data_IF_383296807086
#
_entry.id   IF_383296807086
#
_cell.length_a   1.000
_cell.length_b   1.000
_cell.length_c   1.000
_cell.angle_alpha   90.00
_cell.angle_beta   90.00
_cell.angle_gamma   90.00
#
_symmetry.space_group_name_H-M   'P 1'
#
loop_
_entity.id
_entity.type
_entity.pdbx_description
1 polymer ?
#
# COMPACT_ATOMS: atom_id res chain seq x y z
N UNK A 1 -16.32 -3.45 24.06
CA UNK A 1 -15.65 -2.32 23.06
C UNK A 1 -14.59 -2.75 21.82
N UNK A 2 -14.67 -2.42 20.52
CA UNK A 2 -13.98 -2.99 19.68
C UNK A 2 -12.69 -2.18 19.76
N UNK A 3 -11.75 -3.08 20.19
CA UNK A 3 -10.15 -2.74 19.97
C UNK A 3 -9.43 -2.74 18.62
N UNK A 4 -8.11 -2.48 18.23
CA UNK A 4 -7.37 -2.36 17.55
C UNK A 4 -7.21 -3.55 17.08
N UNK A 5 -7.17 -4.44 18.10
CA UNK A 5 -6.90 -5.85 18.12
C UNK A 5 -8.09 -6.70 17.60
N UNK A 6 -8.74 -6.66 18.04
CA UNK A 6 -9.84 -6.96 17.55
C UNK A 6 -10.43 -6.84 15.82
N UNK A 7 -10.03 -5.61 15.51
CA UNK A 7 -10.43 -5.11 13.90
C UNK A 7 -9.08 -5.60 13.30
N UNK A 8 -8.21 -5.61 13.82
CA UNK A 8 -6.87 -6.93 13.11
C UNK A 8 -7.17 -8.18 12.65
N UNK A 9 -7.96 -8.50 13.90
CA UNK A 9 -8.41 -9.98 14.26
C UNK A 9 -9.31 -10.59 12.92
N UNK A 10 -10.29 -9.53 12.89
CA UNK A 10 -11.57 -9.47 12.14
C UNK A 10 -10.67 -9.38 10.56
N UNK A 11 -10.09 -8.11 10.26
CA UNK A 11 -9.39 -8.03 9.16
C UNK A 11 -8.66 -9.47 8.52
N UNK A 12 -8.21 -9.70 9.01
CA UNK A 12 -7.56 -10.88 8.80
C UNK A 12 -8.45 -12.10 8.49
N UNK A 13 -9.43 -12.72 9.20
CA UNK A 13 -10.09 -13.42 8.90
C UNK A 13 -10.89 -13.33 7.48
N UNK A 14 -11.20 -11.73 7.41
CA UNK A 14 -12.01 -11.48 6.13
C UNK A 14 -10.77 -11.85 5.17
N UNK A 15 -9.14 -11.45 5.43
CA UNK A 15 -8.52 -11.85 3.89
C UNK A 15 -7.92 -13.21 3.74
N UNK A 16 -9.13 -13.83 4.91
CA UNK A 16 -8.27 -15.58 4.77
C UNK A 16 -9.62 -15.84 3.71
N UNK A 17 -10.90 -15.37 3.68
CA UNK A 17 -12.30 -16.28 3.13
C UNK A 17 -11.67 -16.59 1.72
N UNK A 18 -11.96 -17.45 1.35
CA UNK A 18 -11.46 -18.50 -0.04
C UNK A 18 -12.20 -17.45 -1.48
N UNK A 19 -11.29 -17.67 -2.13
CA UNK A 19 -11.38 -16.28 -2.98
C UNK A 19 -11.11 -15.41 -3.18
N UNK A 20 -10.14 -14.93 -1.74
CA UNK A 20 -9.57 -13.63 -1.61
C UNK A 20 -8.53 -13.44 -2.27
N UNK A 21 -7.73 -14.74 -2.41
CA UNK A 21 -6.23 -14.84 -3.02
C UNK A 21 -6.01 -14.71 -4.72
N UNK A 22 -7.57 -14.87 -5.05
CA UNK A 22 -7.65 -15.03 -6.85
C UNK A 22 -7.07 -13.52 -7.40
N UNK A 23 -6.66 -13.84 -8.60
CA UNK A 23 -6.01 -12.76 -9.14
C UNK A 23 -7.36 -11.90 -9.94
N UNK A 24 -7.90 -10.28 -10.06
CA UNK A 24 -8.37 -10.23 -10.69
C UNK A 24 -7.70 -9.09 -11.40
N UNK A 25 -8.68 -8.69 -13.26
CA UNK A 25 -7.87 -7.72 -13.80
C UNK A 25 -8.99 -6.53 -13.50
N UNK A 26 -8.29 -5.25 -13.04
CA UNK A 26 -9.11 -3.93 -12.76
C UNK A 26 -8.26 -2.59 -13.40
N UNK A 27 -9.37 -2.42 -14.81
CA UNK A 27 -8.75 -1.43 -15.53
C UNK A 27 -9.88 0.06 -15.18
N UNK A 28 -8.55 0.79 -15.01
CA UNK A 28 -9.11 2.06 -14.18
C UNK A 28 -8.63 3.37 -14.75
N UNK A 29 -9.01 3.88 -14.98
CA UNK A 29 -8.87 5.41 -15.88
C UNK A 29 -8.68 6.38 -14.58
N UNK A 30 -7.63 6.98 -13.99
CA UNK A 30 -7.50 7.99 -13.20
C UNK A 30 -6.10 8.97 -13.26
N UNK A 31 -6.47 9.98 -13.01
CA UNK A 31 -5.33 11.11 -13.27
C UNK A 31 -3.86 10.46 -12.63
N UNK A 32 -2.73 11.46 -13.60
CA UNK A 32 -1.54 11.29 -12.99
C UNK A 32 -1.25 11.60 -11.61
N UNK A 33 -2.09 12.72 -10.88
CA UNK A 33 -2.29 13.59 -10.01
C UNK A 33 -2.36 12.55 -8.62
N UNK A 34 -3.80 11.66 -9.01
CA UNK A 34 -4.50 10.64 -8.00
C UNK A 34 -3.32 9.56 -8.37
N UNK A 35 -2.93 9.18 -9.49
CA UNK A 35 -1.29 7.88 -9.20
C UNK A 35 -0.14 8.22 -8.13
N UNK A 36 0.12 9.01 -8.38
CA UNK A 36 1.36 9.85 -7.97
C UNK A 36 1.03 10.32 -6.09
N UNK A 37 -0.40 10.58 -5.84
CA UNK A 37 -1.15 10.58 -4.50
C UNK A 37 -1.62 9.30 -3.50
N UNK A 38 -1.88 7.82 -4.75
CA UNK A 38 -2.10 6.63 -4.78
C UNK A 38 -0.71 5.88 -3.88
N UNK A 39 0.45 6.50 -4.79
CA UNK A 39 2.11 5.57 -4.62
C UNK A 39 2.46 6.03 -3.70
N UNK A 40 1.84 7.49 -2.97
CA UNK A 40 2.52 8.31 -1.65
C UNK A 40 1.65 7.48 -0.58
N UNK A 41 0.40 7.48 -0.63
CA UNK A 41 -0.18 6.38 0.40
C UNK A 41 0.26 5.10 0.51
N UNK A 42 0.45 4.29 -0.44
CA UNK A 42 0.91 3.21 -0.49
C UNK A 42 2.21 3.47 0.60
N UNK A 43 3.15 4.08 -0.01
CA UNK A 43 4.69 4.35 0.43
C UNK A 43 4.54 3.95 2.21
N UNK A 44 3.42 5.30 2.97
CA UNK A 44 3.65 5.98 3.85
C UNK A 44 2.75 4.78 4.75
N UNK A 45 2.02 4.33 3.92
CA UNK A 45 1.58 2.76 4.57
C UNK A 45 2.62 1.75 4.98
N UNK A 46 3.21 1.36 4.28
CA UNK A 46 4.44 0.54 4.31
C UNK A 46 5.76 0.76 5.25
N UNK A 47 6.04 2.03 5.69
CA UNK A 47 6.67 2.54 6.38
C UNK A 47 6.18 2.37 8.07
N UNK A 48 5.19 1.99 8.52
CA UNK A 48 4.26 2.06 9.50
C UNK A 48 4.77 0.84 10.36
N UNK A 49 5.10 0.83 11.62
CA UNK A 49 6.04 -0.43 11.93
C UNK A 49 4.51 -1.30 12.86
N UNK A 50 5.19 -2.38 12.29
CA UNK A 50 4.15 -4.01 12.67
C UNK A 50 4.06 -3.85 14.06
N UNK A 51 3.23 -4.29 14.25
CA UNK A 51 2.39 -4.20 15.64
C UNK A 51 1.17 -5.69 15.47
N UNK A 52 1.12 -6.31 16.48
CA UNK A 52 -0.17 -7.16 16.63
C UNK A 52 -1.08 -6.45 17.09
N UNK A 53 -1.33 -5.96 17.29
CA UNK A 53 -2.63 -4.84 17.47
C UNK A 53 -3.22 -3.95 16.65
N UNK A 54 -1.92 -3.56 15.23
CA UNK A 54 -2.60 -2.86 13.99
C UNK A 54 -2.52 -3.55 12.66
N UNK A 55 -3.25 -3.05 12.27
CA UNK A 55 -3.58 -3.57 10.81
C UNK A 55 -2.30 -4.11 9.78
N UNK A 56 -1.09 -3.04 10.15
CA UNK A 56 0.27 -3.80 9.89
C UNK A 56 0.64 -5.12 9.83
N UNK A 57 0.22 -5.34 11.25
CA UNK A 57 1.04 -6.74 12.13
C UNK A 57 0.33 -8.05 11.44
N UNK A 58 -1.13 -7.66 10.85
CA UNK A 58 -1.21 -9.17 10.27
C UNK A 58 -1.18 -8.76 8.12
N UNK A 59 -0.58 -8.25 7.92
CA UNK A 59 -0.25 -7.94 6.37
C UNK A 59 1.16 -8.80 5.92
N UNK A 60 0.72 -9.98 5.32
CA UNK A 60 2.10 -10.87 5.03
C UNK A 60 3.38 -10.00 4.32
N UNK A 61 4.58 -10.36 4.35
CA UNK A 61 5.75 -9.73 3.58
C UNK A 61 5.41 -9.92 2.34
N UNK A 62 4.75 -10.87 1.43
CA UNK A 62 4.47 -11.30 0.36
C UNK A 62 3.89 -9.98 0.07
N UNK A 63 2.50 -9.85 0.72
CA UNK A 63 1.68 -8.58 0.54
C UNK A 63 2.17 -6.91 0.25
N UNK A 64 3.20 -7.36 1.08
CA UNK A 64 3.86 -5.68 1.18
C UNK A 64 4.42 -5.71 0.13
N UNK A 65 5.53 -6.43 -0.49
CA UNK A 65 6.03 -6.96 -1.79
C UNK A 65 4.74 -6.42 -2.93
N UNK A 66 4.31 -7.18 -3.26
CA UNK A 66 3.03 -6.82 -4.18
C UNK A 66 2.11 -5.50 -4.11
N UNK A 67 2.18 -4.89 -2.94
CA UNK A 67 1.71 -3.75 -3.01
C UNK A 67 2.89 -2.81 -3.24
N UNK A 68 4.01 -2.61 -3.07
CA UNK A 68 4.74 -1.99 -3.55
C UNK A 68 4.75 -2.17 -5.09
N UNK A 69 5.13 -3.38 -5.48
CA UNK A 69 5.55 -3.66 -7.37
C UNK A 69 4.10 -2.88 -7.80
N UNK A 70 2.92 -2.69 -7.18
CA UNK A 70 1.65 -2.04 -7.94
C UNK A 70 2.00 -0.98 -7.79
N UNK A 71 2.12 -0.10 -6.91
CA UNK A 71 2.65 1.33 -6.67
C UNK A 71 3.51 1.77 -8.08
N UNK A 72 4.83 0.67 -8.06
CA UNK A 72 6.17 1.02 -8.52
C UNK A 72 5.71 0.85 -10.55
N UNK A 73 4.36 -0.13 -10.53
CA UNK A 73 4.30 -0.25 -11.90
C UNK A 73 2.97 0.90 -12.76
N UNK A 74 2.48 1.26 -11.39
CA UNK A 74 1.30 2.79 -11.82
C UNK A 74 2.07 3.83 -11.61
N UNK A 75 3.03 4.15 -11.25
CA UNK A 75 3.99 5.33 -11.39
C UNK A 75 4.94 5.36 -12.83
N UNK A 76 5.27 4.07 -13.38
CA UNK A 76 5.62 3.60 -15.02
C UNK A 76 4.93 4.12 -15.64
N UNK A 77 3.83 3.52 -15.49
CA UNK A 77 2.79 3.88 -16.54
C UNK A 77 2.06 4.93 -16.39
N UNK A 78 2.68 5.82 -16.04
CA UNK A 78 2.04 7.16 -15.66
C UNK A 78 3.50 8.28 -15.76
N UNK A 79 4.54 7.18 -15.97
CA UNK A 79 5.70 8.16 -16.26
C UNK A 79 5.77 9.20 -14.94
N UNK A 80 5.97 9.00 -13.97
CA UNK A 80 6.04 9.10 -12.68
C UNK A 80 7.45 9.42 -11.63
N UNK A 81 7.83 8.28 -12.53
CA UNK A 81 8.99 7.08 -11.51
C UNK A 81 9.85 8.02 -11.10
N UNK A 82 10.42 9.65 -11.88
CA UNK A 82 11.58 10.29 -11.59
C UNK A 82 10.85 10.99 -10.67
N UNK A 83 9.58 11.95 -10.99
CA UNK A 83 9.26 12.62 -10.11
C UNK A 83 9.60 12.64 -8.54
N UNK A 84 8.41 11.22 -8.54
CA UNK A 84 8.24 10.63 -7.52
C UNK A 84 9.68 10.45 -6.43
N UNK A 85 10.64 9.92 -7.21
CA UNK A 85 12.40 9.94 -6.77
C UNK A 85 12.60 11.21 -6.28
N UNK A 86 12.23 12.16 -6.81
CA UNK A 86 12.79 13.89 -6.29
C UNK A 86 11.84 13.98 -5.56
N UNK A 87 10.78 13.74 -5.15
CA UNK A 87 10.35 14.05 -3.65
C UNK A 87 10.51 13.34 -2.83
N UNK A 88 10.76 12.21 -2.91
CA UNK A 88 11.15 11.78 -1.84
C UNK A 88 12.84 11.89 -1.72
N UNK A 89 13.64 12.35 -2.60
CA UNK A 89 14.72 12.93 -2.05
C UNK A 89 14.81 14.35 -1.31
N UNK A 90 13.86 15.00 -1.59
CA UNK A 90 13.60 16.30 -1.23
C UNK A 90 12.46 15.90 0.43
N UNK A 91 11.95 15.09 0.15
CA UNK A 91 11.37 14.63 1.84
C UNK A 91 12.05 14.52 2.51
N UNK A 92 13.48 13.68 2.38
CA UNK A 92 14.28 12.74 3.44
C UNK A 92 15.51 14.32 3.66
N UNK A 93 15.48 14.85 2.61
CA UNK A 93 16.32 16.34 3.19
C UNK A 93 15.96 17.22 4.07
N UNK A 94 14.71 17.38 3.86
CA UNK A 94 14.15 18.04 5.09
C UNK A 94 14.05 17.33 6.92
N UNK A 95 14.71 16.50 6.67
CA UNK A 95 14.40 15.82 8.22
C UNK A 95 14.98 15.91 8.93
#
# INVERSE_FOLDING_TARGET
MITKSDVAKLLDTVLSIPGMSETVKIDLKISRKNVLLLSYFIEQGLLLEKDDSTLMGIVSEESLTDLKNISDECLQKASLVELNQKLRTLSQALK
#
